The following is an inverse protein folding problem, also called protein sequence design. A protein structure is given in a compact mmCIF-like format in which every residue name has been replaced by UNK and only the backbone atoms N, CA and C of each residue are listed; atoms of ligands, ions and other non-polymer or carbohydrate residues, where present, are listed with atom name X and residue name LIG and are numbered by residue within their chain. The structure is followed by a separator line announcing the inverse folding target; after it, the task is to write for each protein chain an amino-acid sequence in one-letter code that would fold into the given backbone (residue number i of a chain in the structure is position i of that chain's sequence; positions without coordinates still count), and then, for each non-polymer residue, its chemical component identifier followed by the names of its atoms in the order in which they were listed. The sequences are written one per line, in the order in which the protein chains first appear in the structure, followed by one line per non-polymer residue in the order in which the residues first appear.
data_IF_229596940219
#
_entry.id   IF_229596940219
#
_cell.length_a   1.000
_cell.length_b   1.000
_cell.length_c   1.000
_cell.angle_alpha   90.00
_cell.angle_beta   90.00
_cell.angle_gamma   90.00
#
_symmetry.space_group_name_H-M   'P 1'
#
loop_
_entity.id
_entity.type
_entity.pdbx_description
1 polymer ?
#
# COMPACT_ATOMS: atom_id res chain seq x y z
N UNK A 1 -26.26 -52.81 16.50
CA UNK A 1 -24.22 -52.39 17.02
C UNK A 1 -24.14 -50.76 15.67
N UNK A 2 -24.44 -49.84 16.08
CA UNK A 2 -23.50 -48.95 17.50
C UNK A 2 -22.85 -48.43 15.70
N UNK A 3 -22.77 -47.35 15.16
CA UNK A 3 -22.68 -45.36 15.75
C UNK A 3 -20.95 -45.32 15.62
N UNK A 4 -20.64 -44.48 14.65
CA UNK A 4 -20.29 -43.34 15.01
C UNK A 4 -19.65 -42.43 13.62
N UNK A 5 -20.30 -42.14 13.08
CA UNK A 5 -20.88 -40.01 12.85
C UNK A 5 -19.20 -39.34 13.12
N UNK A 6 -19.58 -38.12 12.02
CA UNK A 6 -18.60 -36.85 12.22
C UNK A 6 -17.01 -36.72 11.74
N UNK A 7 -16.82 -35.71 10.70
CA UNK A 7 -17.23 -34.54 10.27
C UNK A 7 -16.33 -33.85 9.02
N UNK A 8 -16.87 -33.15 8.39
CA UNK A 8 -15.86 -32.35 7.98
C UNK A 8 -14.96 -31.24 8.34
N UNK A 9 -14.03 -31.11 7.83
CA UNK A 9 -13.17 -29.92 7.85
C UNK A 9 -12.76 -29.19 6.88
N UNK A 10 -13.50 -28.57 6.91
CA UNK A 10 -13.19 -27.14 6.00
C UNK A 10 -12.04 -26.90 5.57
N UNK A 11 -11.78 -25.92 4.60
CA UNK A 11 -10.95 -25.68 3.52
C UNK A 11 -9.99 -24.04 4.62
N UNK A 12 -10.18 -24.16 6.30
CA UNK A 12 -10.18 -23.65 7.14
C UNK A 12 -8.58 -23.46 8.11
N UNK A 13 -8.00 -25.06 7.89
CA UNK A 13 -6.52 -25.46 8.68
C UNK A 13 -5.26 -25.54 8.25
N UNK A 14 -5.17 -23.98 6.80
CA UNK A 14 -3.76 -24.15 6.81
C UNK A 14 -3.55 -22.15 7.40
N UNK A 15 -3.86 -22.24 8.45
CA UNK A 15 -3.58 -21.23 9.03
C UNK A 15 -2.84 -21.93 11.22
N UNK A 16 -1.81 -21.72 10.59
CA UNK A 16 -0.70 -21.91 12.28
C UNK A 16 -0.13 -23.11 12.03
N UNK A 17 0.87 -22.51 11.64
CA UNK A 17 2.41 -23.38 13.06
C UNK A 17 3.64 -22.43 12.24
N UNK A 18 3.61 -21.11 12.99
CA UNK A 18 4.90 -20.24 12.91
C UNK A 18 6.00 -20.64 13.98
N UNK A 19 7.10 -21.25 14.36
CA UNK A 19 7.92 -21.63 15.03
C UNK A 19 9.14 -22.44 14.70
N UNK A 20 10.20 -22.30 14.53
CA UNK A 20 11.44 -21.63 15.52
C UNK A 20 12.77 -21.66 14.10
N UNK A 21 13.29 -20.55 14.54
CA UNK A 21 14.53 -20.35 14.70
C UNK A 21 15.03 -18.75 15.40
N UNK A 22 16.35 -19.08 16.31
CA UNK A 22 16.65 -17.81 17.32
C UNK A 22 18.17 -17.74 16.97
N UNK A 23 17.97 -16.68 16.46
CA UNK A 23 19.49 -15.63 16.47
C UNK A 23 20.08 -15.75 15.06
N UNK A 24 20.42 -14.54 14.44
CA UNK A 24 21.16 -14.00 13.15
C UNK A 24 22.71 -14.65 12.96
N UNK A 25 23.54 -14.87 14.38
CA UNK A 25 25.29 -15.09 14.37
C UNK A 25 25.59 -16.26 13.39
N UNK A 26 24.91 -17.13 13.51
CA UNK A 26 25.82 -18.55 13.06
C UNK A 26 25.89 -18.21 11.16
N UNK A 27 25.17 -17.08 10.29
CA UNK A 27 25.10 -17.28 8.96
C UNK A 27 26.43 -16.48 8.69
N UNK A 28 27.00 -16.07 9.30
CA UNK A 28 28.00 -14.76 9.21
C UNK A 28 29.55 -15.77 8.79
N UNK A 29 29.34 -16.78 9.62
CA UNK A 29 31.32 -17.51 9.20
C UNK A 29 31.32 -18.22 8.35
N UNK A 30 30.30 -18.51 7.05
CA UNK A 30 30.75 -19.64 6.72
C UNK A 30 30.92 -18.87 4.98
N UNK A 31 30.92 -17.42 4.75
CA UNK A 31 30.61 -17.07 3.70
C UNK A 31 31.72 -17.14 2.98
N UNK A 32 31.82 -17.56 1.24
CA UNK A 32 32.64 -17.39 0.09
C UNK A 32 33.39 -16.07 0.06
N UNK A 33 34.42 -16.20 -0.46
CA UNK A 33 35.20 -14.93 -0.89
C UNK A 33 34.69 -13.88 -2.15
N UNK A 34 33.93 -14.81 -2.50
CA UNK A 34 33.26 -14.13 -4.31
C UNK A 34 32.18 -13.53 -3.31
N UNK A 35 31.51 -12.89 -2.75
CA UNK A 35 30.63 -11.91 -1.69
C UNK A 35 31.32 -10.66 -1.74
N UNK A 36 32.81 -10.26 -1.80
CA UNK A 36 33.39 -9.20 -1.27
C UNK A 36 33.04 -7.84 -2.50
N UNK A 37 32.74 -8.73 -3.61
CA UNK A 37 32.38 -7.45 -4.88
C UNK A 37 30.99 -7.37 -4.74
N UNK A 38 30.01 -8.12 -4.21
CA UNK A 38 28.61 -7.59 -4.20
C UNK A 38 28.40 -7.03 -2.65
N UNK A 39 29.12 -6.73 -2.07
CA UNK A 39 29.29 -5.43 -1.00
C UNK A 39 29.34 -4.38 -1.23
N UNK A 40 29.03 -3.76 -2.13
CA UNK A 40 29.44 -2.14 -2.85
C UNK A 40 28.39 -1.25 -2.84
N UNK A 41 26.80 -2.05 -2.89
CA UNK A 41 26.06 -1.10 -3.35
C UNK A 41 24.95 -1.84 -2.46
N UNK A 42 25.17 -1.98 -1.23
CA UNK A 42 24.41 -1.92 -0.31
C UNK A 42 23.46 -0.44 -0.30
N UNK A 43 22.20 -0.17 -0.37
CA UNK A 43 21.39 -1.32 0.92
C UNK A 43 20.11 -1.85 -0.17
N UNK A 44 20.18 -2.68 -0.53
CA UNK A 44 19.35 -3.60 -1.10
C UNK A 44 19.75 -4.50 -2.36
N UNK A 45 20.35 -5.68 -2.97
CA UNK A 45 20.38 -6.32 -4.33
C UNK A 45 19.29 -7.12 -4.32
N UNK A 46 18.51 -7.17 -5.61
CA UNK A 46 17.87 -8.28 -5.92
C UNK A 46 17.69 -9.64 -5.09
N UNK A 47 19.15 -10.26 -4.70
CA UNK A 47 18.94 -11.58 -4.27
C UNK A 47 18.89 -12.23 -3.18
N UNK A 48 18.55 -10.89 -2.02
CA UNK A 48 17.90 -10.63 -0.33
C UNK A 48 16.39 -10.98 -0.62
N UNK A 49 15.90 -10.56 -1.49
CA UNK A 49 14.24 -10.96 -1.93
C UNK A 49 14.01 -12.08 -2.64
N UNK A 50 15.31 -12.75 -3.18
CA UNK A 50 15.07 -14.28 -3.72
C UNK A 50 14.99 -15.06 -2.76
N UNK A 51 15.94 -14.71 -2.01
CA UNK A 51 16.46 -15.56 -0.41
C UNK A 51 15.45 -15.50 0.37
N UNK A 52 14.73 -14.16 0.87
CA UNK A 52 13.39 -14.18 1.88
C UNK A 52 11.86 -14.93 1.34
N UNK A 53 11.72 -15.10 -0.45
CA UNK A 53 10.93 -15.55 -1.10
C UNK A 53 10.94 -17.22 -1.15
N UNK A 54 12.62 -17.57 -1.79
CA UNK A 54 12.74 -19.22 -1.75
C UNK A 54 13.31 -19.82 -0.27
N UNK A 55 13.93 -18.97 1.00
CA UNK A 55 13.34 -19.48 2.28
C UNK A 55 11.95 -19.91 2.52
N UNK A 56 11.19 -19.93 1.94
CA UNK A 56 9.84 -19.88 2.62
C UNK A 56 9.29 -21.31 1.05
N UNK A 57 9.86 -21.18 -0.19
CA UNK A 57 9.48 -22.29 -0.85
C UNK A 57 10.50 -23.25 -0.95
N UNK A 58 9.76 -24.64 -0.88
CA UNK A 58 10.50 -25.53 -0.38
C UNK A 58 11.19 -25.94 -1.98
N UNK A 59 12.41 -26.08 -3.09
CA UNK A 59 12.54 -25.51 -4.17
C UNK A 59 11.97 -27.46 -5.04
N UNK A 60 10.69 -27.47 -4.77
CA UNK A 60 9.77 -28.41 -6.18
C UNK A 60 8.64 -27.73 -6.07
N UNK A 61 8.07 -26.47 -5.13
CA UNK A 61 6.51 -26.33 -5.86
C UNK A 61 6.41 -25.29 -6.78
N UNK A 62 5.49 -25.65 -7.71
CA UNK A 62 5.17 -24.77 -9.16
C UNK A 62 5.43 -23.27 -9.29
N UNK A 63 5.76 -22.92 -9.79
CA UNK A 63 5.37 -21.44 -9.99
C UNK A 63 4.51 -20.91 -9.49
N UNK A 64 3.98 -20.38 -8.53
CA UNK A 64 2.86 -19.79 -7.85
C UNK A 64 2.53 -18.33 -7.40
N UNK A 65 3.44 -17.50 -8.04
CA UNK A 65 3.41 -16.29 -7.87
C UNK A 65 2.34 -15.53 -8.85
N UNK A 66 1.92 -16.52 -9.79
CA UNK A 66 0.29 -16.44 -10.24
C UNK A 66 -0.58 -16.38 -9.48
N UNK A 67 -0.65 -17.06 -8.27
CA UNK A 67 -1.77 -17.09 -7.38
C UNK A 67 -1.36 -16.24 -6.47
N UNK A 68 -0.64 -15.46 -5.77
CA UNK A 68 -0.49 -14.83 -4.93
C UNK A 68 -1.25 -13.15 -5.07
N UNK A 69 -2.59 -12.95 -4.26
CA UNK A 69 -3.12 -11.49 -4.55
C UNK A 69 -2.70 -10.68 -3.23
N UNK A 70 -1.68 -11.32 -2.71
CA UNK A 70 -1.57 -10.42 -1.18
C UNK A 70 0.51 -10.49 -0.84
N UNK A 71 1.12 -9.46 -0.73
CA UNK A 71 2.03 -9.23 -0.48
C UNK A 71 2.56 -8.40 0.80
N UNK A 72 3.55 -8.75 1.53
CA UNK A 72 3.63 -8.31 3.02
C UNK A 72 5.18 -7.74 2.82
N UNK A 73 5.30 -6.64 2.95
CA UNK A 73 6.86 -6.60 2.88
C UNK A 73 7.10 -5.17 4.05
N UNK A 74 6.32 -5.36 4.93
CA UNK A 74 5.88 -4.08 6.05
C UNK A 74 7.28 -4.59 7.02
N UNK A 75 7.73 -3.36 8.11
CA UNK A 75 8.64 -3.60 9.10
C UNK A 75 9.87 -3.90 8.46
N UNK A 76 10.61 -4.16 6.94
CA UNK A 76 11.81 -4.49 6.60
C UNK A 76 12.65 -3.32 6.32
N UNK A 77 12.05 -1.95 6.74
CA UNK A 77 13.67 -1.19 6.71
C UNK A 77 13.51 -0.79 5.07
N UNK A 78 12.80 -1.20 4.22
CA UNK A 78 13.15 -0.50 3.32
C UNK A 78 13.20 1.06 2.43
N UNK A 79 14.40 1.14 2.25
CA UNK A 79 14.37 3.02 2.07
C UNK A 79 13.12 3.51 0.59
N UNK A 80 13.35 2.48 -0.30
CA UNK A 80 12.62 2.64 -1.27
C UNK A 80 11.58 1.38 -1.74
N UNK A 81 10.79 1.85 -3.16
CA UNK A 81 9.67 0.83 -3.50
C UNK A 81 10.47 -0.02 -3.48
N UNK A 82 9.86 -1.66 -4.08
CA UNK A 82 10.21 -2.83 -4.61
C UNK A 82 10.17 -2.58 -6.10
N UNK A 83 11.32 -2.92 -6.92
CA UNK A 83 11.59 -2.75 -8.06
C UNK A 83 9.88 -3.46 -9.07
N UNK A 84 9.88 -2.65 -10.48
CA UNK A 84 8.83 -3.24 -11.21
C UNK A 84 9.14 -4.47 -11.78
N UNK A 85 10.20 -5.07 -12.08
CA UNK A 85 10.77 -6.00 -12.39
C UNK A 85 10.32 -7.39 -11.18
N UNK A 86 10.03 -6.82 -9.47
CA UNK A 86 9.50 -7.59 -8.53
C UNK A 86 7.89 -7.61 -8.76
N UNK A 87 7.49 -6.68 -8.27
CA UNK A 87 6.32 -6.61 -8.76
C UNK A 87 5.67 -7.20 -10.16
N UNK A 88 6.38 -6.84 -11.21
CA UNK A 88 5.58 -7.74 -12.37
C UNK A 88 5.21 -9.14 -12.00
N UNK A 89 6.08 -9.73 -10.91
CA UNK A 89 6.07 -11.34 -10.82
C UNK A 89 4.68 -11.87 -10.18
N UNK A 90 3.91 -10.79 -9.73
CA UNK A 90 2.61 -11.03 -9.30
C UNK A 90 1.51 -10.31 -9.96
N UNK A 91 1.16 -10.87 -11.28
CA UNK A 91 -0.02 -10.04 -11.73
C UNK A 91 -0.75 -9.76 -11.29
N UNK A 92 -1.58 -10.93 -10.08
CA UNK A 92 -2.59 -10.64 -9.92
C UNK A 92 -3.10 -10.16 -8.28
N UNK A 93 -1.85 -9.26 -8.27
CA UNK A 93 -1.45 -8.94 -6.83
C UNK A 93 -2.75 -7.71 -6.16
N UNK A 94 -3.53 -8.03 -5.65
CA UNK A 94 -4.40 -7.28 -4.85
C UNK A 94 -4.31 -6.33 -4.00
N UNK A 95 -3.12 -7.06 -2.97
CA UNK A 95 -2.83 -6.50 -0.99
C UNK A 95 -1.93 -5.87 -1.48
N UNK A 96 -1.07 -4.65 -1.27
CA UNK A 96 0.47 -4.58 -1.21
C UNK A 96 0.68 -3.84 0.16
N UNK A 97 1.25 -4.45 1.51
CA UNK A 97 2.04 -4.02 2.57
C UNK A 97 3.36 -3.32 2.65
N UNK A 98 3.79 -2.37 2.72
CA UNK A 98 4.61 -1.74 2.82
C UNK A 98 5.03 -0.72 4.03
N UNK A 99 4.11 -0.87 4.95
CA UNK A 99 4.13 0.22 6.37
C UNK A 99 5.09 -0.41 7.31
N UNK A 100 5.69 1.25 8.10
CA UNK A 100 6.55 0.84 8.74
C UNK A 100 8.21 0.68 8.11
N UNK A 101 8.42 1.09 7.28
CA UNK A 101 9.44 1.17 6.66
C UNK A 101 9.74 2.82 6.21
N UNK A 102 11.21 2.79 5.50
CA UNK A 102 12.11 4.38 5.94
C UNK A 102 11.82 4.89 3.95
N UNK A 103 10.62 4.53 3.11
CA UNK A 103 10.05 4.88 1.96
C UNK A 103 10.47 6.13 1.94
N UNK A 104 10.90 6.77 0.93
CA UNK A 104 10.72 8.00 0.76
C UNK A 104 10.14 9.15 -0.28
N UNK A 105 9.66 8.30 -1.37
CA UNK A 105 8.75 8.44 -2.42
C UNK A 105 8.50 7.15 -3.06
N UNK A 106 7.09 7.45 -3.81
CA UNK A 106 6.62 6.32 -4.73
C UNK A 106 6.86 6.51 -5.89
N UNK A 107 7.69 5.38 -6.23
CA UNK A 107 8.20 5.44 -8.08
C UNK A 107 7.34 4.41 -8.72
N UNK A 108 7.38 4.42 -10.20
CA UNK A 108 6.89 4.02 -11.55
C UNK A 108 6.94 2.48 -11.41
N UNK A 109 6.96 1.64 -10.09
CA UNK A 109 7.21 0.54 -9.51
C UNK A 109 5.48 0.19 -10.15
N UNK A 110 4.71 0.77 -9.10
CA UNK A 110 3.64 0.41 -9.04
C UNK A 110 2.26 0.45 -10.37
N UNK A 111 3.36 0.91 -11.35
CA UNK A 111 2.64 0.69 -12.91
C UNK A 111 2.14 -0.67 -12.98
N UNK A 112 3.19 -1.89 -12.74
CA UNK A 112 3.16 -3.21 -12.75
C UNK A 112 1.92 -4.00 -11.89
N UNK A 113 1.18 -3.19 -10.75
CA UNK A 113 0.15 -3.62 -9.78
C UNK A 113 -1.03 -2.98 -10.35
N UNK A 114 -1.36 -2.93 -11.49
CA UNK A 114 -2.52 -2.68 -12.36
C UNK A 114 -3.92 -2.79 -11.20
N UNK A 115 -4.09 -4.37 -10.51
CA UNK A 115 -4.89 -4.91 -9.92
C UNK A 115 -5.36 -4.51 -8.35
N UNK A 116 -4.25 -3.46 -7.95
CA UNK A 116 -4.14 -3.35 -6.42
C UNK A 116 -5.59 -2.68 -6.15
N UNK A 117 -5.95 -3.37 -4.87
CA UNK A 117 -7.14 -2.70 -4.31
C UNK A 117 -7.01 -2.13 -3.10
N UNK A 118 -5.48 -3.01 -2.36
CA UNK A 118 -5.38 -2.31 -1.00
C UNK A 118 -3.91 -1.87 -1.13
N UNK A 119 -3.55 -0.84 -0.86
CA UNK A 119 -1.94 0.00 -0.45
C UNK A 119 -1.94 0.60 0.90
N UNK A 120 -1.03 -0.38 1.91
CA UNK A 120 -0.61 0.26 2.94
C UNK A 120 0.80 1.29 2.88
N UNK A 121 0.84 1.99 2.87
CA UNK A 121 2.14 2.60 2.99
C UNK A 121 2.49 3.58 4.28
N UNK A 122 1.17 2.79 5.20
CA UNK A 122 1.58 4.12 6.72
C UNK A 122 3.25 3.92 7.36
N UNK A 123 3.57 4.61 7.74
CA UNK A 123 4.44 5.29 8.65
C UNK A 123 6.01 4.71 8.10
N UNK A 124 6.18 5.85 7.05
CA UNK A 124 7.51 6.09 6.21
C UNK A 124 7.78 7.33 5.95
N UNK A 125 8.42 7.69 5.05
CA UNK A 125 8.92 9.30 5.12
C UNK A 125 8.78 9.72 3.56
N UNK A 126 7.22 9.06 3.13
CA UNK A 126 7.07 9.65 2.01
C UNK A 126 6.64 11.45 1.69
N UNK A 127 7.30 11.91 1.08
CA UNK A 127 6.90 13.54 0.82
C UNK A 127 6.13 13.63 -0.33
N UNK A 128 6.37 12.65 -1.56
CA UNK A 128 4.84 13.26 -2.47
C UNK A 128 4.44 11.64 -3.27
N UNK A 129 3.60 11.74 -4.06
CA UNK A 129 2.73 10.85 -4.72
C UNK A 129 2.68 11.14 -6.25
N UNK A 130 3.92 11.79 -6.96
CA UNK A 130 4.07 11.76 -8.23
C UNK A 130 4.40 10.83 -9.21
N UNK A 131 2.83 11.21 -10.01
CA UNK A 131 2.24 10.72 -11.16
C UNK A 131 2.06 9.18 -10.79
N UNK A 132 2.62 8.12 -10.12
CA UNK A 132 2.21 7.02 -9.88
C UNK A 132 0.98 6.22 -9.40
N UNK A 133 0.08 7.12 -8.76
CA UNK A 133 -1.08 6.52 -7.71
C UNK A 133 -1.84 6.86 -9.40
N UNK A 134 -1.99 7.48 -10.21
CA UNK A 134 -3.28 7.61 -11.31
C UNK A 134 -3.84 6.56 -12.21
N UNK A 135 -2.67 5.05 -11.87
CA UNK A 135 -2.89 4.15 -12.71
C UNK A 135 -3.62 3.21 -11.80
N UNK A 136 -3.80 3.13 -10.49
CA UNK A 136 -4.34 2.23 -9.69
C UNK A 136 -5.78 2.37 -9.69
N UNK A 137 -6.45 2.48 -10.72
CA UNK A 137 -8.09 2.85 -11.42
C UNK A 137 -8.94 1.74 -10.20
N UNK A 138 -8.68 0.69 -9.45
CA UNK A 138 -8.87 -0.18 -8.87
C UNK A 138 -8.63 -0.36 -7.64
N UNK A 139 -7.99 0.86 -7.35
CA UNK A 139 -7.69 1.03 -5.56
C UNK A 139 -8.71 1.93 -4.39
N UNK A 140 -9.81 0.70 -3.26
CA UNK A 140 -10.59 1.15 -2.75
C UNK A 140 -9.70 1.41 -1.21
N UNK A 141 -8.51 0.98 -0.95
CA UNK A 141 -7.80 1.58 0.38
C UNK A 141 -6.52 1.83 0.29
N UNK A 142 -6.22 2.85 0.49
CA UNK A 142 -4.86 3.82 0.41
C UNK A 142 -4.57 4.47 2.11
N UNK A 143 -3.58 3.50 2.71
CA UNK A 143 -3.12 4.15 3.53
C UNK A 143 -1.60 4.48 3.50
N UNK A 144 -1.62 6.32 3.83
CA UNK A 144 -0.60 6.56 3.88
C UNK A 144 -0.32 8.24 4.99
N UNK A 145 -1.01 7.10 5.93
CA UNK A 145 -1.05 7.72 7.82
C UNK A 145 0.79 7.78 8.12
N UNK A 146 1.07 8.82 8.81
CA UNK A 146 1.91 9.08 9.44
C UNK A 146 3.66 9.03 8.68
N UNK A 147 3.16 10.17 7.30
CA UNK A 147 3.97 10.34 6.32
C UNK A 147 4.60 11.73 6.30
N UNK A 148 5.08 12.33 5.24
CA UNK A 148 5.72 13.70 5.27
C UNK A 148 5.40 14.68 3.73
N UNK A 149 3.97 14.03 3.77
CA UNK A 149 3.46 14.81 2.62
C UNK A 149 2.86 16.10 2.96
N UNK A 150 3.09 17.36 1.93
CA UNK A 150 2.74 18.36 2.55
C UNK A 150 1.82 19.59 1.10
N UNK A 151 1.88 18.54 -0.19
CA UNK A 151 1.26 19.36 -1.21
C UNK A 151 -0.13 18.62 -1.12
N UNK A 152 -1.14 19.24 -0.53
CA UNK A 152 -2.46 19.16 -1.06
C UNK A 152 -2.75 19.00 -2.59
N UNK A 153 -2.56 19.99 -3.77
CA UNK A 153 -3.13 20.06 -4.35
C UNK A 153 -2.41 18.69 -5.45
N UNK A 154 -1.15 18.70 -5.35
CA UNK A 154 -0.98 17.62 -6.13
C UNK A 154 -1.36 16.34 -5.68
N UNK A 155 -1.18 15.97 -4.11
CA UNK A 155 -2.23 14.78 -4.16
C UNK A 155 -3.74 14.66 -4.63
N UNK A 156 -4.16 15.81 -4.84
CA UNK A 156 -5.48 15.51 -5.03
C UNK A 156 -5.58 15.51 -6.63
N UNK A 157 -4.70 15.93 -7.44
CA UNK A 157 -4.26 15.82 -8.80
C UNK A 157 -4.11 14.53 -8.99
N UNK A 158 -3.36 13.58 -8.23
CA UNK A 158 -2.79 12.19 -8.88
C UNK A 158 -3.79 11.35 -8.34
N UNK A 159 -4.92 11.59 -7.33
CA UNK A 159 -5.48 10.76 -7.07
C UNK A 159 -7.12 10.88 -7.52
N UNK A 160 -7.16 11.77 -8.76
CA UNK A 160 -8.29 11.88 -9.32
C UNK A 160 -8.96 10.95 -10.19
N UNK A 161 -8.22 9.90 -10.70
CA UNK A 161 -8.31 8.68 -11.38
C UNK A 161 -9.29 8.00 -10.80
N UNK A 162 -8.69 7.57 -9.46
CA UNK A 162 -9.38 6.94 -8.80
C UNK A 162 -10.73 6.50 -7.81
N UNK A 163 -11.38 6.50 -8.61
CA UNK A 163 -12.73 6.61 -8.87
C UNK A 163 -13.72 5.72 -7.46
N UNK A 164 -13.07 4.50 -6.95
CA UNK A 164 -13.41 3.82 -6.13
C UNK A 164 -12.46 3.31 -5.15
N UNK A 165 -12.00 4.85 -4.98
CA UNK A 165 -11.40 4.72 -3.78
C UNK A 165 -12.38 4.92 -2.06
N UNK A 166 -12.39 3.98 -1.32
CA UNK A 166 -13.63 4.02 -0.28
C UNK A 166 -12.98 4.30 0.87
N UNK A 167 -11.76 4.04 1.73
CA UNK A 167 -11.04 4.30 2.45
C UNK A 167 -9.61 4.92 2.33
N UNK A 168 -9.33 6.24 3.41
CA UNK A 168 -8.49 7.02 2.88
C UNK A 168 -7.73 7.28 3.91
N UNK A 169 -6.28 7.02 4.47
CA UNK A 169 -5.91 7.47 5.72
C UNK A 169 -4.60 8.57 5.30
N UNK A 170 -4.78 9.75 5.76
CA UNK A 170 -3.49 10.47 5.41
C UNK A 170 -3.17 10.98 6.71
N UNK A 171 -3.77 10.86 8.10
CA UNK A 171 -3.75 11.28 9.29
C UNK A 171 -1.85 11.61 9.09
N UNK A 172 -1.35 12.49 10.23
CA UNK A 172 0.04 12.93 10.38
C UNK A 172 0.89 13.11 9.49
N UNK A 173 0.48 13.50 8.05
CA UNK A 173 0.93 14.43 7.27
C UNK A 173 0.85 15.99 7.44
N UNK A 174 2.06 16.75 6.81
CA UNK A 174 1.82 17.75 6.92
C UNK A 174 0.61 18.58 6.21
N UNK A 175 0.06 18.18 5.14
CA UNK A 175 -0.62 18.28 4.68
C UNK A 175 -2.53 18.23 4.96
N UNK A 176 -2.32 17.50 6.32
CA UNK A 176 -3.59 17.61 7.05
C UNK A 176 -3.48 18.90 8.07
N UNK A 177 -2.54 19.43 8.34
CA UNK A 177 -2.47 21.29 9.24
C UNK A 177 -3.31 22.26 8.41
N UNK A 178 -4.11 21.86 7.54
CA UNK A 178 -4.88 22.79 6.91
C UNK A 178 -6.44 22.72 7.71
N UNK A 179 -7.14 23.58 7.93
CA UNK A 179 -8.05 23.15 8.67
C UNK A 179 -9.28 22.98 7.38
N UNK A 180 -8.88 23.23 6.16
CA UNK A 180 -10.25 23.09 5.20
C UNK A 180 -9.66 21.64 4.72
N UNK A 181 -8.79 20.57 4.70
CA UNK A 181 -8.43 19.92 4.25
C UNK A 181 -8.78 18.73 3.78
N UNK A 182 -10.11 18.31 4.64
CA UNK A 182 -11.06 17.74 4.77
C UNK A 182 -12.25 17.72 4.22
N UNK A 183 -12.17 19.11 3.67
CA UNK A 183 -13.14 19.66 2.80
C UNK A 183 -12.94 19.22 1.03
N UNK A 184 -11.52 19.58 0.96
CA UNK A 184 -10.85 19.43 -0.19
C UNK A 184 -10.78 17.71 -0.47
N UNK A 185 -10.67 17.08 0.24
CA UNK A 185 -10.60 15.46 -0.01
C UNK A 185 -12.11 15.26 -0.16
N UNK A 186 -13.08 15.57 0.82
CA UNK A 186 -14.29 14.83 0.62
C UNK A 186 -14.67 15.18 -0.87
N UNK A 187 -14.53 16.47 -0.56
CA UNK A 187 -15.46 17.41 -2.16
C UNK A 187 -14.78 16.68 -3.74
N UNK A 188 -13.32 16.36 -3.42
CA UNK A 188 -12.34 15.77 -4.75
C UNK A 188 -13.12 14.00 -4.90
N UNK A 189 -13.41 13.59 -3.51
CA UNK A 189 -13.28 11.74 -3.43
C UNK A 189 -15.04 11.78 -2.96
N UNK A 190 -15.85 11.85 -3.51
CA UNK A 190 -17.45 12.22 -3.05
C UNK A 190 -17.79 10.12 -2.10
N UNK A 191 -17.08 9.51 -2.61
CA UNK A 191 -17.29 7.76 -2.65
C UNK A 191 -16.76 7.57 -1.25
N UNK A 192 -15.90 8.76 -0.18
CA UNK A 192 -15.24 8.29 0.43
C UNK A 192 -16.00 7.47 1.79
N UNK A 193 -16.05 6.22 1.83
CA UNK A 193 -16.88 6.02 3.52
C UNK A 193 -15.68 6.41 4.56
N UNK A 194 -14.24 6.16 4.76
CA UNK A 194 -13.40 6.06 5.96
C UNK A 194 -12.48 7.52 5.93
N UNK A 195 -12.63 8.45 6.11
CA UNK A 195 -10.93 9.54 6.45
C UNK A 195 -10.46 9.47 7.68
N UNK A 196 -8.89 9.03 7.24
CA UNK A 196 -8.49 9.57 8.81
C UNK A 196 -8.55 8.20 9.72
N UNK A 197 -9.35 7.04 9.30
CA UNK A 197 -9.74 6.26 10.69
C UNK A 197 -11.25 6.47 10.89
N UNK A 198 -12.08 7.72 10.53
CA UNK A 198 -13.29 8.00 10.90
C UNK A 198 -14.40 7.83 9.85
N UNK A 199 -15.27 7.44 10.14
CA UNK A 199 -16.51 7.18 9.39
C UNK A 199 -16.90 8.66 8.67
N UNK A 200 -17.31 9.03 7.82
CA UNK A 200 -17.68 10.37 6.87
C UNK A 200 -19.15 9.86 6.09
N UNK A 201 -19.91 10.75 7.22
CA UNK A 201 -21.41 10.64 6.56
C UNK A 201 -21.69 11.57 5.48
N UNK A 202 -22.73 11.51 4.87
CA UNK A 202 -23.06 12.16 3.73
C UNK A 202 -23.68 14.02 4.21
N UNK A 203 -24.01 14.21 5.56
CA UNK A 203 -24.11 15.33 5.80
C UNK A 203 -23.01 16.17 5.52
N UNK A 204 -21.49 15.56 5.96
CA UNK A 204 -19.96 16.12 6.08
C UNK A 204 -19.63 15.99 4.64
N UNK A 205 -19.87 15.68 3.97
CA UNK A 205 -19.28 15.80 2.77
C UNK A 205 -20.45 16.55 2.21
N UNK A 206 -21.45 16.78 2.30
CA UNK A 206 -22.17 17.88 1.58
C UNK A 206 -21.86 19.24 2.15
N UNK A 207 -21.82 19.09 3.52
CA UNK A 207 -20.63 20.45 4.71
C UNK A 207 -19.73 21.30 3.75
N UNK A 208 -19.01 19.97 3.96
CA UNK A 208 -17.42 20.66 3.17
C UNK A 208 -17.65 20.58 1.80
N UNK A 209 -18.27 20.80 0.78
CA UNK A 209 -19.14 21.16 -0.85
C UNK A 209 -19.28 22.71 -0.64
N UNK A 210 -20.24 22.70 0.76
CA UNK A 210 -20.66 24.34 0.85
C UNK A 210 -19.78 25.24 1.08
N UNK A 211 -19.00 24.73 2.45
CA UNK A 211 -17.75 25.97 2.78
C UNK A 211 -16.83 25.99 1.67
N UNK A 212 -16.24 25.06 0.77
CA UNK A 212 -15.98 25.72 -0.26
C UNK A 212 -16.11 26.06 -1.53
N UNK A 213 -17.83 25.93 -1.49
CA UNK A 213 -17.99 27.21 -2.23
C UNK A 213 -17.87 28.62 -1.94
N UNK A 214 -18.27 28.65 -0.55
CA UNK A 214 -18.14 30.08 0.34
C UNK A 214 -16.70 30.52 -0.22
N UNK A 215 -15.55 29.64 -0.25
CA UNK A 215 -13.99 30.16 -0.07
C UNK A 215 -13.75 30.51 -1.43
N UNK A 216 -14.08 29.35 -2.46
CA UNK A 216 -13.88 29.84 -3.97
C UNK A 216 -14.45 28.56 -5.11
N UNK A 217 -15.41 29.28 -5.65
CA UNK A 217 -16.40 28.62 -6.49
C UNK A 217 -15.02 28.35 -7.78
N UNK A 218 -13.94 28.85 -8.29
CA UNK A 218 -13.10 28.29 -9.47
C UNK A 218 -12.81 26.69 -9.26
N UNK A 219 -11.95 26.79 -7.65
CA UNK A 219 -11.21 25.86 -7.33
C UNK A 219 -12.11 24.61 -6.99
N UNK A 220 -13.64 25.02 -6.21
CA UNK A 220 -14.25 23.95 -6.56
C UNK A 220 -14.62 23.20 -7.86
N UNK A 221 -14.75 23.60 -8.77
CA UNK A 221 -15.00 23.11 -9.84
C UNK A 221 -13.25 22.49 -10.62
N UNK A 222 -12.35 23.09 -10.18
CA UNK A 222 -11.30 21.95 -10.76
C UNK A 222 -11.00 20.73 -9.97
N UNK A 223 -11.38 21.08 -8.44
CA UNK A 223 -11.44 19.82 -8.05
C UNK A 223 -12.76 18.66 -8.04
N UNK A 224 -14.24 19.12 -8.26
CA UNK A 224 -15.02 18.42 -8.14
C UNK A 224 -15.88 17.42 -9.51
N UNK A 225 -14.28 16.84 -9.78
CA UNK A 225 -13.98 16.47 -11.34
C UNK A 225 -15.25 15.70 -11.86
N UNK A 226 -16.24 16.16 -11.92
CA UNK A 226 -17.13 16.02 -12.81
C UNK A 226 -18.55 15.18 -12.11
N UNK A 227 -18.76 15.25 -11.10
CA UNK A 227 -19.38 14.73 -9.75
C UNK A 227 -20.60 15.21 -9.92
N UNK A 228 -21.38 15.17 -10.68
CA UNK A 228 -22.99 15.54 -10.06
C UNK A 228 -23.27 15.08 -8.51
N UNK A 229 -23.14 15.86 -7.81
CA UNK A 229 -24.17 15.39 -6.55
C UNK A 229 -25.89 15.82 -6.96
#
# INVERSE_FOLDING_TARGET
MSSVLKSDTTTEDIIVQTSVYTNEDDFWEQKPSELDNLMQCFECRKEDWQRAYVARCPTQVADVSHLLTELNLACLGLTCMPTQEMLSTFPNLQSLWLQENRITCIDHSLRACTHLVNLRLGQNEIRSVSNELRQLHSLRTLDLSNNQLFDLQNFLTETRSIHDLEELDLSGNMLTQSSSYKNYILTAHPQLHVLDRQFVEFVEKKKARIELMKINRLVLRAIAFGCNW
#
